data_IF_625593207732
#
_entry.id   IF_625593207732
#
_cell.length_a   1.000
_cell.length_b   1.000
_cell.length_c   1.000
_cell.angle_alpha   90.00
_cell.angle_beta   90.00
_cell.angle_gamma   90.00
#
_symmetry.space_group_name_H-M   'P 1'
#
loop_
_entity.id
_entity.type
_entity.pdbx_description
1 polymer ?
#
# COMPACT_ATOMS: atom_id res chain seq x y z
N UNK A 1 0.81 27.44 -4.41
CA UNK A 1 0.55 25.99 -4.22
C UNK A 1 1.54 25.33 -5.20
N UNK A 2 2.01 24.54 -3.71
CA UNK A 2 2.76 23.08 -4.32
C UNK A 2 2.07 21.61 -4.57
N UNK A 3 2.98 21.54 -5.82
CA UNK A 3 2.19 19.81 -6.48
C UNK A 3 3.70 19.44 -5.44
N UNK A 4 2.90 18.02 -4.80
CA UNK A 4 3.55 16.66 -4.40
C UNK A 4 3.00 15.37 -4.98
N UNK A 5 3.85 14.52 -5.11
CA UNK A 5 3.69 13.24 -5.42
C UNK A 5 4.28 11.98 -4.96
N UNK A 6 3.52 11.12 -4.17
CA UNK A 6 3.34 10.17 -3.32
C UNK A 6 3.49 8.90 -4.21
N UNK A 7 3.92 7.32 -3.40
CA UNK A 7 3.48 6.40 -4.06
C UNK A 7 3.24 5.86 -3.31
N UNK A 8 2.48 4.50 -3.43
CA UNK A 8 1.96 3.65 -2.66
C UNK A 8 1.37 2.37 -2.75
N UNK A 9 1.19 1.43 -2.18
CA UNK A 9 0.71 0.05 -2.50
C UNK A 9 -0.45 -0.57 -1.90
N UNK A 10 -0.98 -1.18 -2.13
CA UNK A 10 -2.31 -2.12 -1.60
C UNK A 10 -1.26 -3.67 -1.93
N UNK A 11 -1.13 -4.13 -0.52
CA UNK A 11 -0.41 -5.35 -0.87
C UNK A 11 -1.23 -6.38 -0.05
N UNK A 12 -1.34 -7.23 -1.01
CA UNK A 12 -2.32 -9.17 -0.70
C UNK A 12 -1.48 -9.86 -0.76
N UNK A 13 -1.78 -10.83 0.41
CA UNK A 13 -1.25 -11.86 0.51
C UNK A 13 -2.52 -13.08 1.14
N UNK A 14 -3.19 -13.59 0.37
CA UNK A 14 -4.40 -14.81 0.53
C UNK A 14 -5.71 -14.19 0.93
N UNK A 15 -5.87 -13.03 0.16
CA UNK A 15 -6.61 -12.47 -0.01
C UNK A 15 -6.43 -11.17 1.37
N UNK A 16 -5.83 -11.06 2.16
CA UNK A 16 -5.82 -10.48 2.81
C UNK A 16 -4.63 -8.92 2.80
N UNK A 17 -5.24 -7.67 3.22
CA UNK A 17 -3.91 -6.37 2.62
C UNK A 17 -3.86 -6.03 3.93
N UNK A 18 -2.21 -5.62 3.38
CA UNK A 18 -1.81 -4.79 4.27
C UNK A 18 -1.92 -3.67 4.78
N UNK A 19 -1.98 -2.97 6.31
CA UNK A 19 -2.29 -1.88 6.84
C UNK A 19 -1.37 -1.46 7.80
N UNK A 20 -1.04 -0.37 8.06
CA UNK A 20 -0.53 0.57 9.09
C UNK A 20 -0.41 0.99 10.23
N UNK A 21 -0.45 1.12 11.43
CA UNK A 21 -1.25 1.93 12.21
C UNK A 21 -0.29 3.06 12.63
N UNK A 22 -0.84 4.82 12.06
CA UNK A 22 0.20 5.17 12.71
C UNK A 22 -0.46 6.45 13.87
N UNK A 23 0.54 6.73 14.97
CA UNK A 23 0.16 7.48 15.70
C UNK A 23 1.35 8.62 15.65
N UNK A 24 0.96 9.95 15.21
CA UNK A 24 1.85 10.53 15.07
C UNK A 24 1.83 11.58 16.58
N UNK A 25 2.09 11.65 18.10
CA UNK A 25 2.03 12.48 19.01
C UNK A 25 -0.02 12.50 19.19
N UNK A 26 -0.32 11.48 19.05
CA UNK A 26 -1.91 11.36 19.12
C UNK A 26 -2.47 12.39 18.16
N UNK A 27 -1.66 13.65 17.46
CA UNK A 27 -2.43 14.59 16.36
C UNK A 27 -3.17 13.59 15.39
N UNK A 28 -2.29 12.27 14.93
CA UNK A 28 -2.85 11.78 13.49
C UNK A 28 -2.60 10.36 13.80
N UNK A 29 -3.86 9.82 14.08
CA UNK A 29 -3.84 8.54 14.73
C UNK A 29 -4.85 7.93 14.29
N UNK A 30 -4.67 6.28 13.43
CA UNK A 30 -5.44 6.11 12.54
C UNK A 30 -4.46 4.74 11.84
N UNK A 31 -5.33 3.83 10.92
CA UNK A 31 -4.92 2.66 10.05
C UNK A 31 -4.76 3.64 8.41
N UNK A 32 -3.72 3.05 7.82
CA UNK A 32 -3.65 3.28 6.63
C UNK A 32 -2.88 2.94 5.52
N UNK A 33 -2.78 3.52 4.32
CA UNK A 33 -1.96 2.03 3.69
C UNK A 33 -0.75 2.64 3.50
N UNK A 34 0.32 1.92 3.20
CA UNK A 34 1.80 2.45 3.08
C UNK A 34 1.76 2.76 1.41
N UNK A 35 2.68 4.43 1.72
CA UNK A 35 2.97 5.44 0.92
C UNK A 35 4.10 6.24 1.47
N UNK A 36 4.81 6.75 0.31
CA UNK A 36 5.48 8.07 0.82
C UNK A 36 6.08 9.07 -0.72
N UNK A 37 6.72 9.66 -0.63
CA UNK A 37 7.70 10.72 -1.49
C UNK A 37 8.41 9.82 -2.66
N UNK A 38 8.32 10.61 -4.10
CA UNK A 38 9.23 10.21 -4.73
C UNK A 38 10.05 11.00 -4.84
N UNK A 39 11.61 10.19 -5.07
CA UNK A 39 12.37 10.56 -4.64
C UNK A 39 13.11 11.50 -6.19
N UNK A 40 14.25 12.09 -6.13
CA UNK A 40 14.88 12.26 -7.63
C UNK A 40 15.41 11.46 -8.46
N UNK A 41 14.65 10.73 -9.08
CA UNK A 41 15.28 10.10 -10.71
C UNK A 41 14.59 8.28 -10.22
N UNK A 42 13.93 8.46 -8.89
CA UNK A 42 13.14 7.16 -9.28
C UNK A 42 11.52 7.57 -10.27
N UNK A 43 11.16 6.44 -10.47
CA UNK A 43 10.16 5.96 -11.35
C UNK A 43 9.60 5.75 -10.25
N UNK A 44 7.63 5.96 -10.75
CA UNK A 44 6.69 5.83 -9.24
C UNK A 44 6.81 4.43 -8.77
N UNK A 45 6.74 3.14 -9.81
CA UNK A 45 6.75 2.08 -8.74
C UNK A 45 7.41 1.76 -8.12
N UNK A 46 9.21 2.09 -8.32
CA UNK A 46 10.03 2.14 -7.37
C UNK A 46 10.19 2.27 -5.93
N UNK A 47 9.70 3.94 -6.07
CA UNK A 47 8.81 4.48 -4.96
C UNK A 47 8.14 3.60 -4.33
N UNK A 48 7.19 3.00 -4.91
CA UNK A 48 6.15 2.74 -4.19
C UNK A 48 6.50 1.00 -3.41
N UNK A 49 7.27 0.48 -4.68
CA UNK A 49 8.32 -0.20 -3.69
C UNK A 49 9.23 -0.42 -2.47
N UNK A 50 9.60 0.94 -2.75
CA UNK A 50 10.37 1.64 -1.42
C UNK A 50 10.02 1.79 -0.22
N UNK A 51 9.08 2.33 -0.58
CA UNK A 51 7.64 2.88 0.61
C UNK A 51 7.21 2.03 1.47
N UNK A 52 7.06 1.02 0.44
CA UNK A 52 5.81 0.22 1.22
C UNK A 52 7.08 -1.36 1.98
N UNK A 53 8.22 -1.45 1.71
CA UNK A 53 9.64 -2.22 2.45
C UNK A 53 9.95 -1.11 3.54
N UNK A 54 10.23 -0.09 3.27
CA UNK A 54 10.67 1.21 4.34
C UNK A 54 9.89 1.16 5.34
N UNK A 55 8.65 1.15 5.47
CA UNK A 55 7.21 1.32 6.33
C UNK A 55 6.86 -0.21 6.75
N UNK A 56 6.92 -1.11 6.01
CA UNK A 56 6.25 -2.31 6.48
C UNK A 56 7.20 -3.74 6.19
N UNK A 57 8.53 -3.32 6.08
CA UNK A 57 9.62 -4.58 6.05
C UNK A 57 9.11 -5.88 4.86
N UNK A 58 7.64 -5.23 4.13
CA UNK A 58 7.31 -6.21 3.40
C UNK A 58 8.45 -6.00 1.68
N UNK A 59 8.96 -6.89 1.15
CA UNK A 59 9.78 -7.24 -0.39
C UNK A 59 8.45 -7.69 -1.12
N UNK A 60 7.61 -6.50 -1.73
CA UNK A 60 6.27 -7.01 -1.94
C UNK A 60 6.62 -7.13 -3.61
N UNK A 61 5.99 -7.72 -4.67
CA UNK A 61 5.67 -7.21 -6.25
C UNK A 61 4.65 -6.72 -7.05
N UNK A 62 5.39 -5.93 -7.72
CA UNK A 62 3.86 -4.98 -8.00
C UNK A 62 3.22 -6.14 -9.49
N UNK A 63 1.80 -5.67 -9.19
CA UNK A 63 0.73 -6.52 -10.26
C UNK A 63 0.45 -5.60 -11.31
N UNK A 64 0.17 -4.52 -10.80
CA UNK A 64 -0.38 -3.37 -11.80
C UNK A 64 -0.48 -1.97 -11.15
N UNK A 65 -0.77 -1.03 -11.54
CA UNK A 65 -1.35 0.34 -11.51
C UNK A 65 -2.75 0.24 -11.25
N UNK A 66 -3.37 0.79 -9.79
CA UNK A 66 -4.63 0.84 -10.26
C UNK A 66 -5.40 2.53 -9.88
N UNK A 67 -4.31 3.20 -10.07
CA UNK A 67 -5.31 4.89 -10.13
C UNK A 67 -4.24 5.41 -8.60
N UNK A 68 -5.06 6.97 -8.93
CA UNK A 68 -4.61 7.50 -8.15
C UNK A 68 -5.51 8.41 -7.33
N UNK A 69 -5.39 8.87 -5.98
CA UNK A 69 -6.28 10.08 -5.41
C UNK A 69 -5.40 11.22 -5.07
N UNK A 70 -6.02 12.16 -4.59
CA UNK A 70 -5.60 13.58 -4.49
C UNK A 70 -5.98 14.14 -3.53
N UNK A 71 -5.53 14.77 -2.35
CA UNK A 71 -5.69 15.71 -1.24
C UNK A 71 -5.16 16.57 -1.02
N UNK A 72 -5.20 18.07 -0.07
CA UNK A 72 -5.00 19.25 -0.23
C UNK A 72 -4.88 19.30 1.21
N UNK A 73 -3.85 20.06 1.66
CA UNK A 73 -3.14 19.81 3.16
C UNK A 73 -2.30 21.60 3.04
N UNK A 74 -2.69 22.42 4.37
CA UNK A 74 -1.91 23.37 4.71
C UNK A 74 -0.65 22.98 4.98
N UNK A 75 0.72 23.20 3.87
CA UNK A 75 2.32 22.83 4.43
C UNK A 75 2.58 23.75 5.68
N UNK A 76 3.86 24.28 5.34
CA UNK A 76 4.20 25.28 6.43
C UNK A 76 4.14 26.25 5.81
N UNK A 77 4.50 26.90 4.42
CA UNK A 77 4.70 27.71 3.91
C UNK A 77 3.25 28.23 2.58
N UNK A 78 2.85 26.94 2.39
CA UNK A 78 1.68 26.66 1.22
C UNK A 78 1.09 25.86 1.35
N UNK A 79 -0.10 25.99 0.64
CA UNK A 79 -1.00 24.71 0.48
C UNK A 79 -0.21 23.60 -0.53
N UNK A 80 -0.09 22.57 -0.37
CA UNK A 80 0.13 21.44 -1.18
C UNK A 80 -1.16 20.65 -1.77
N UNK A 81 -0.49 20.40 -2.88
CA UNK A 81 -1.78 19.54 -3.95
C UNK A 81 -1.19 18.16 -3.59
N UNK A 82 -1.28 17.09 -3.13
CA UNK A 82 -0.74 16.02 -3.34
C UNK A 82 -1.30 14.76 -3.95
N UNK A 83 -0.87 14.42 -5.23
CA UNK A 83 -1.25 13.18 -5.81
C UNK A 83 -0.73 11.72 -5.31
N UNK A 84 -1.39 11.22 -5.28
CA UNK A 84 -0.88 9.41 -4.58
C UNK A 84 -1.02 8.54 -5.75
N UNK A 85 -0.20 8.03 -6.10
CA UNK A 85 -0.43 6.87 -7.24
C UNK A 85 0.31 5.67 -6.50
N UNK A 86 -1.14 4.70 -6.97
CA UNK A 86 -1.54 3.33 -6.15
C UNK A 86 -0.84 2.23 -7.06
N UNK A 87 -0.31 1.53 -6.65
CA UNK A 87 -0.23 0.06 -7.29
C UNK A 87 -0.35 -1.36 -6.26
N UNK A 88 -1.21 -2.48 -7.23
CA UNK A 88 -1.61 -3.45 -6.40
C UNK A 88 -0.01 -4.74 -6.62
N UNK A 89 0.24 -4.83 -5.33
CA UNK A 89 1.02 -5.56 -4.93
C UNK A 89 0.72 -7.00 -4.13
N UNK A 90 1.80 -8.16 -4.56
CA UNK A 90 1.91 -9.06 -3.73
C UNK A 90 2.90 -9.41 -3.06
N UNK A 91 2.75 -9.85 -1.65
CA UNK A 91 3.74 -10.28 -0.74
C UNK A 91 3.36 -12.17 -1.08
N UNK A 92 4.64 -12.26 -0.36
CA UNK A 92 4.98 -13.94 -0.31
C UNK A 92 4.13 -14.33 1.44
N UNK A 93 4.34 -13.64 2.29
CA UNK A 93 4.37 -14.16 3.25
C UNK A 93 3.33 -13.21 4.33
N UNK A 94 2.75 -13.30 5.62
CA UNK A 94 2.58 -12.31 5.97
C UNK A 94 3.05 -11.21 7.72
N UNK A 95 4.62 -11.62 6.96
CA UNK A 95 5.25 -11.22 7.87
C UNK A 95 5.38 -9.83 7.58
N UNK A 96 5.62 -8.73 8.51
CA UNK A 96 5.48 -7.51 8.48
C UNK A 96 5.90 -6.64 9.76
N UNK A 97 6.88 -5.71 9.54
CA UNK A 97 7.28 -5.18 10.61
C UNK A 97 7.14 -3.55 10.61
N UNK A 98 5.95 -2.57 11.52
CA UNK A 98 6.33 -1.10 11.53
C UNK A 98 7.49 -0.12 10.95
N UNK A 99 7.34 0.57 10.50
CA UNK A 99 9.36 1.01 10.87
C UNK A 99 8.78 2.30 11.60
N UNK A 100 9.35 2.47 13.18
CA UNK A 100 8.86 3.34 14.54
C UNK A 100 9.22 4.72 14.23
N UNK A 101 10.45 4.58 13.45
CA UNK A 101 10.93 5.93 13.55
C UNK A 101 10.04 6.80 12.61
N UNK A 102 8.58 6.85 12.16
CA UNK A 102 7.83 7.47 11.13
C UNK A 102 6.93 7.64 11.88
N UNK A 103 7.01 6.87 13.29
CA UNK A 103 5.19 7.07 14.00
C UNK A 103 4.52 5.76 13.33
N UNK A 104 5.00 4.90 13.03
CA UNK A 104 4.03 3.48 12.64
C UNK A 104 4.01 2.51 13.71
N UNK A 105 3.08 2.27 14.50
CA UNK A 105 3.27 1.25 15.81
C UNK A 105 2.78 0.20 15.45
N UNK A 106 2.44 0.05 14.45
CA UNK A 106 1.52 -1.70 14.03
C UNK A 106 1.55 -1.96 12.56
N UNK A 107 1.38 -3.01 12.15
CA UNK A 107 1.44 -3.47 10.83
C UNK A 107 0.87 -4.38 11.08
N UNK A 108 -0.57 -5.15 10.16
CA UNK A 108 -0.63 -6.31 9.82
C UNK A 108 -1.39 -6.74 8.29
N UNK A 109 -1.87 -7.55 8.16
CA UNK A 109 -2.60 -8.30 6.77
C UNK A 109 -4.40 -8.58 7.61
N UNK A 110 -5.23 -7.88 6.89
CA UNK A 110 -6.29 -7.64 7.59
C UNK A 110 -7.42 -8.50 6.48
N UNK A 111 -8.79 -9.26 6.51
CA UNK A 111 -9.59 -9.39 5.35
C UNK A 111 -10.01 -7.83 5.18
N UNK A 112 -10.87 -8.39 3.98
CA UNK A 112 -11.31 -7.18 2.89
C UNK A 112 -11.99 -6.02 3.68
N UNK A 113 -13.24 -6.38 4.65
CA UNK A 113 -13.80 -6.38 5.18
C UNK A 113 -13.37 -5.56 6.47
N UNK A 114 -12.16 -6.06 7.29
CA UNK A 114 -11.50 -5.49 8.27
C UNK A 114 -10.88 -4.51 7.99
N UNK A 115 -10.13 -4.56 6.80
CA UNK A 115 -9.48 -3.14 6.48
C UNK A 115 -10.34 -2.15 6.14
N UNK A 116 -11.23 -2.56 5.62
CA UNK A 116 -12.06 -1.49 5.30
C UNK A 116 -13.07 -0.54 6.08
N UNK A 117 -12.86 -1.22 7.51
CA UNK A 117 -13.40 -0.60 8.17
C UNK A 117 -12.57 0.32 9.29
N UNK A 118 -11.65 -0.30 9.21
CA UNK A 118 -10.09 0.23 10.04
C UNK A 118 -9.63 1.39 9.43
N UNK A 119 -9.41 1.38 7.66
CA UNK A 119 -8.86 2.56 7.53
C UNK A 119 -9.58 4.08 7.65
N UNK A 120 -8.80 5.05 7.86
CA UNK A 120 -8.96 6.40 8.13
C UNK A 120 -9.39 6.97 7.23
N UNK A 121 -8.71 6.98 5.83
CA UNK A 121 -9.60 7.97 5.12
C UNK A 121 -10.51 6.95 3.64
N UNK A 122 -11.30 7.84 3.31
CA UNK A 122 -12.41 7.31 2.62
C UNK A 122 -11.81 6.94 0.89
N UNK A 123 -10.55 7.88 0.44
CA UNK A 123 -10.11 7.87 -0.65
C UNK A 123 -9.34 6.49 -0.43
N UNK A 124 -8.35 6.06 0.49
CA UNK A 124 -7.56 4.87 0.69
C UNK A 124 -8.54 3.90 0.29
N UNK A 125 -9.98 3.71 1.01
CA UNK A 125 -10.74 2.79 1.24
C UNK A 125 -11.05 2.29 -0.54
N UNK A 126 -11.42 3.77 -0.91
CA UNK A 126 -11.86 3.28 -2.63
C UNK A 126 -10.82 2.58 -3.62
N UNK A 127 -9.30 3.34 -3.18
CA UNK A 127 -8.23 2.58 -3.95
C UNK A 127 -8.43 0.95 -3.24
N UNK A 128 -8.13 0.76 -1.99
CA UNK A 128 -8.27 -0.53 -1.68
C UNK A 128 -9.21 -1.71 -2.11
N UNK A 129 -10.19 -1.25 -2.27
CA UNK A 129 -11.89 -1.64 -2.97
C UNK A 129 -11.42 -1.89 -4.24
N UNK A 130 -10.91 -0.77 -5.11
CA UNK A 130 -10.52 -0.87 -6.51
C UNK A 130 -9.50 -2.08 -6.67
N UNK A 131 -8.44 -2.29 -5.68
CA UNK A 131 -7.14 -3.34 -5.68
C UNK A 131 -7.87 -4.41 -5.62
N UNK A 132 -8.81 -4.68 -4.39
CA UNK A 132 -9.06 -6.29 -3.87
C UNK A 132 -10.18 -6.47 -5.67
N UNK A 133 -10.96 -6.18 -5.93
CA UNK A 133 -11.29 -5.95 -6.89
C UNK A 133 -10.65 -6.72 -8.06
N UNK A 134 -9.82 -6.18 -8.47
CA UNK A 134 -8.42 -6.65 -9.11
C UNK A 134 -7.62 -7.93 -8.81
N UNK A 135 -7.38 -7.86 -7.65
CA UNK A 135 -7.02 -9.14 -6.91
C UNK A 135 -8.20 -10.25 -7.10
N UNK A 136 -9.30 -10.44 -6.64
CA UNK A 136 -10.24 -11.17 -7.19
C UNK A 136 -10.83 -11.49 -8.50
N UNK A 137 -10.68 -10.47 -9.65
CA UNK A 137 -10.36 -10.86 -11.29
C UNK A 137 -9.72 -11.84 -11.52
N UNK A 138 -8.37 -11.18 -11.19
CA UNK A 138 -7.15 -11.71 -11.17
C UNK A 138 -7.23 -13.94 -10.50
N UNK A 139 -7.05 -13.71 -9.45
CA UNK A 139 -7.72 -14.96 -8.84
C UNK A 139 -8.10 -15.89 -9.75
N UNK A 140 -9.82 -15.48 -9.98
CA UNK A 140 -10.91 -15.51 -10.44
C UNK A 140 -9.99 -16.89 -11.80
N UNK A 141 -9.10 -15.99 -12.77
CA UNK A 141 -8.58 -16.42 -13.70
C UNK A 141 -7.52 -16.90 -13.58
N UNK A 142 -7.09 -17.37 -12.42
CA UNK A 142 -5.67 -17.88 -11.94
C UNK A 142 -4.59 -17.06 -12.66
N UNK A 143 -4.65 -15.51 -12.46
CA UNK A 143 -3.70 -15.06 -12.98
C UNK A 143 -2.75 -14.56 -12.07
N UNK A 144 -3.22 -14.32 -10.62
CA UNK A 144 -2.54 -14.42 -9.47
C UNK A 144 -0.99 -15.48 -9.39
N UNK A 145 -0.30 -14.02 -9.82
CA UNK A 145 0.60 -15.42 -9.89
C UNK A 145 1.74 -15.41 -8.51
N UNK A 146 1.86 -16.93 -8.64
CA UNK A 146 2.67 -17.66 -6.99
C UNK A 146 4.21 -17.20 -7.45
N UNK A 147 5.04 -17.44 -6.24
CA UNK A 147 6.02 -18.03 -6.33
C UNK A 147 6.71 -18.98 -7.37
N UNK A 148 8.04 -18.89 -8.05
CA UNK A 148 8.37 -19.86 -8.95
C UNK A 148 7.98 -21.50 -8.22
N UNK A 149 9.40 -21.10 -7.14
CA UNK A 149 9.17 -22.59 -6.00
C UNK A 149 7.85 -23.36 -5.70
N UNK A 150 6.82 -22.82 -6.00
CA UNK A 150 5.57 -23.52 -5.52
C UNK A 150 4.81 -23.76 -6.84
N UNK A 151 4.96 -22.99 -7.85
CA UNK A 151 4.26 -23.38 -9.64
C UNK A 151 5.56 -24.77 -9.76
N UNK A 152 6.37 -24.63 -9.47
CA UNK A 152 7.61 -25.90 -9.45
C UNK A 152 6.75 -27.00 -8.87
N UNK A 153 6.21 -27.04 -8.01
CA UNK A 153 6.00 -28.06 -7.05
C UNK A 153 4.61 -28.52 -7.56
N UNK A 154 3.76 -27.92 -8.02
CA UNK A 154 2.40 -28.04 -8.21
C UNK A 154 2.72 -29.06 -9.76
N UNK A 155 3.79 -28.30 -10.80
CA UNK A 155 3.87 -29.14 -11.79
C UNK A 155 4.71 -30.79 -12.16
N UNK A 156 5.08 -30.66 -10.47
CA UNK A 156 5.74 -31.81 -10.72
C UNK A 156 4.49 -33.51 -9.95
#
# INVERSE_FOLDING_TARGET
MIEAVSCGGVVIHRGKILLLYKNYKHKYVGWVLPKGTVEPGEMYRQTALREVYEETSVAAKVIRYIGHSQYTFQGKDDIVNKTVHWYLMRANSFYCKPQKEEYFVDAGFYKFHEAYHLLKFNDERQIMKKAYYAYMELEKKKQWIRPKSYRKNVYK
#
